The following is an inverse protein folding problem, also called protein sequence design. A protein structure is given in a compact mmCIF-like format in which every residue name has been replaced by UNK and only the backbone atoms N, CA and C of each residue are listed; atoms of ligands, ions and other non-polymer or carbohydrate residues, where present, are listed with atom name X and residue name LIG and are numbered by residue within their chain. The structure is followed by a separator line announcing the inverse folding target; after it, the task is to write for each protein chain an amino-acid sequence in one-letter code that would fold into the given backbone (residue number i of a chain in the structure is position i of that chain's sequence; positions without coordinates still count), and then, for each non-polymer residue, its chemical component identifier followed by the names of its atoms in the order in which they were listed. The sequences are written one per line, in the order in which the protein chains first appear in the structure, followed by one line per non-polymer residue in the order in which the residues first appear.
data_IF_057199343618
#
_entry.id   IF_057199343618
#
_cell.length_a   1.000
_cell.length_b   1.000
_cell.length_c   1.000
_cell.angle_alpha   90.00
_cell.angle_beta   90.00
_cell.angle_gamma   90.00
#
_symmetry.space_group_name_H-M   'P 1'
#
loop_
_entity.id
_entity.type
_entity.pdbx_description
1 polymer ?
#
# COMPACT_ATOMS: atom_id res chain seq x y z
N UNK A 1 1.19 23.06 11.54
CA UNK A 1 1.71 22.52 10.38
C UNK A 1 1.16 20.83 11.61
N UNK A 2 0.27 20.14 10.96
CA UNK A 2 0.27 18.71 11.03
C UNK A 2 0.98 18.34 9.68
N UNK A 3 1.01 17.18 9.58
CA UNK A 3 1.68 16.44 8.55
C UNK A 3 1.06 15.64 8.34
N UNK A 4 -0.12 15.29 9.34
CA UNK A 4 -1.31 14.31 9.35
C UNK A 4 -0.60 12.31 9.61
N UNK A 5 0.37 12.65 9.88
CA UNK A 5 0.91 11.61 9.50
C UNK A 5 1.29 10.50 10.76
N UNK A 6 0.52 9.24 11.41
CA UNK A 6 0.31 8.76 12.67
C UNK A 6 1.57 7.83 12.76
N UNK A 7 2.32 7.55 13.92
CA UNK A 7 3.34 6.39 13.52
C UNK A 7 2.78 5.56 14.70
N UNK A 8 2.36 4.30 14.66
CA UNK A 8 1.77 3.58 16.22
C UNK A 8 2.57 2.26 15.85
N UNK A 9 2.98 2.27 17.28
CA UNK A 9 4.40 1.33 17.29
C UNK A 9 3.79 0.48 18.77
N UNK A 10 3.23 -0.94 18.71
CA UNK A 10 2.29 -0.90 19.95
C UNK A 10 3.07 -1.40 21.00
N UNK A 11 2.93 -1.61 22.22
CA UNK A 11 3.67 -2.54 23.39
C UNK A 11 5.00 -3.70 22.91
N UNK A 12 5.75 -3.45 23.16
CA UNK A 12 6.55 -4.71 23.07
C UNK A 12 7.14 -5.43 21.76
N UNK A 13 6.84 -4.01 20.46
CA UNK A 13 7.26 -4.13 19.04
C UNK A 13 8.30 -3.91 18.85
N UNK A 14 9.16 -3.06 19.76
CA UNK A 14 10.43 -2.31 19.99
C UNK A 14 11.54 -3.35 20.43
N UNK A 15 12.30 -3.79 20.17
CA UNK A 15 13.56 -4.67 20.50
C UNK A 15 14.02 -3.88 21.33
N UNK A 16 14.14 -2.72 21.39
CA UNK A 16 15.08 -1.91 22.39
C UNK A 16 14.51 -0.33 21.70
N UNK A 17 15.00 0.45 23.20
CA UNK A 17 14.91 1.86 22.92
C UNK A 17 15.39 2.35 21.12
N UNK A 18 14.73 2.77 20.42
CA UNK A 18 15.18 3.25 19.63
C UNK A 18 14.58 4.92 19.20
N UNK A 19 14.88 6.06 18.67
CA UNK A 19 14.24 7.09 17.99
C UNK A 19 13.70 6.85 16.54
N UNK A 20 12.39 6.58 16.71
CA UNK A 20 11.86 6.71 15.39
C UNK A 20 11.43 8.12 14.86
N UNK A 21 11.88 8.12 13.34
CA UNK A 21 11.45 9.38 12.27
C UNK A 21 10.92 9.18 11.62
N UNK A 22 9.83 10.08 10.86
CA UNK A 22 8.97 9.66 9.85
C UNK A 22 8.87 11.27 9.03
N UNK A 23 9.56 11.55 7.84
CA UNK A 23 9.50 12.83 6.75
C UNK A 23 8.89 12.76 5.89
N UNK A 24 8.17 13.59 5.48
CA UNK A 24 7.95 13.67 3.88
C UNK A 24 9.32 14.51 3.16
N UNK A 25 9.14 13.81 2.38
CA UNK A 25 9.86 14.40 0.86
C UNK A 25 9.24 14.81 -0.24
N UNK A 26 9.88 15.11 -1.10
CA UNK A 26 9.55 15.76 -2.61
C UNK A 26 10.02 14.82 -3.40
N UNK A 27 9.56 14.33 -4.05
CA UNK A 27 9.79 13.57 -5.15
C UNK A 27 11.38 13.82 -5.93
N UNK A 28 11.11 14.67 -6.11
CA UNK A 28 11.98 15.57 -7.16
C UNK A 28 13.39 15.70 -6.64
N UNK A 29 13.17 15.44 -4.99
CA UNK A 29 14.72 15.60 -4.26
C UNK A 29 15.08 13.78 -4.06
N UNK A 30 14.80 12.94 -4.98
CA UNK A 30 15.25 11.64 -4.61
C UNK A 30 16.54 11.63 -5.63
N UNK A 31 17.60 10.89 -5.53
CA UNK A 31 18.10 10.60 -6.50
C UNK A 31 17.61 9.38 -7.46
N UNK A 32 16.99 8.56 -6.41
CA UNK A 32 16.15 7.23 -7.51
C UNK A 32 14.77 7.38 -7.23
N UNK A 33 13.85 8.03 -7.76
CA UNK A 33 12.60 8.01 -7.44
C UNK A 33 11.74 6.62 -7.98
N UNK A 34 10.65 6.53 -7.25
CA UNK A 34 9.71 5.57 -7.60
C UNK A 34 9.40 5.78 -8.80
N UNK A 35 9.50 4.73 -9.66
CA UNK A 35 9.15 4.55 -11.13
C UNK A 35 8.05 4.05 -10.65
N UNK A 36 7.02 5.39 -11.78
CA UNK A 36 5.80 5.37 -12.17
C UNK A 36 5.26 4.95 -13.54
N UNK A 37 4.10 4.04 -14.24
CA UNK A 37 3.91 4.04 -15.02
C UNK A 37 3.16 4.98 -15.79
N UNK A 38 2.59 4.46 -16.58
CA UNK A 38 1.66 5.73 -17.44
C UNK A 38 0.05 4.98 -16.80
N UNK A 39 -0.46 6.39 -16.17
CA UNK A 39 -1.48 6.43 -15.30
C UNK A 39 -1.38 6.32 -13.64
N UNK A 40 -0.18 6.13 -13.17
CA UNK A 40 0.36 5.70 -11.92
C UNK A 40 0.39 7.02 -11.43
N UNK A 41 0.71 7.52 -9.67
CA UNK A 41 1.00 8.96 -9.83
C UNK A 41 0.96 8.88 -8.18
N UNK A 42 1.75 9.10 -7.70
CA UNK A 42 1.86 9.35 -6.02
C UNK A 42 1.01 10.53 -5.39
N UNK A 43 0.29 9.40 -4.56
CA UNK A 43 -1.06 9.73 -4.05
C UNK A 43 -0.72 10.59 -2.35
N UNK A 44 0.40 10.58 -2.00
CA UNK A 44 1.70 11.63 -1.12
C UNK A 44 2.15 11.76 -1.55
N UNK A 45 3.21 12.35 -0.35
CA UNK A 45 4.90 12.60 -0.62
C UNK A 45 5.24 11.25 -0.05
N UNK A 46 6.81 10.86 -0.64
CA UNK A 46 7.33 10.42 -0.21
C UNK A 46 7.99 10.37 1.19
N UNK A 47 7.47 8.72 2.08
CA UNK A 47 8.06 9.22 3.44
C UNK A 47 8.86 8.52 3.74
N UNK A 48 9.93 9.23 4.32
CA UNK A 48 11.60 8.50 4.83
C UNK A 48 11.15 8.70 6.29
N UNK A 49 11.11 7.03 6.60
CA UNK A 49 11.68 5.96 7.75
C UNK A 49 12.57 5.49 8.21
N UNK A 50 12.70 5.71 9.82
CA UNK A 50 14.14 6.03 10.29
C UNK A 50 13.78 5.22 11.95
N UNK A 51 14.78 4.57 12.61
CA UNK A 51 15.66 4.30 11.23
C UNK A 51 16.06 2.95 10.28
N UNK A 52 16.03 3.21 9.72
CA UNK A 52 16.46 2.36 8.03
C UNK A 52 16.99 0.98 8.55
N UNK A 53 16.48 -0.38 8.01
CA UNK A 53 16.27 -1.62 8.14
C UNK A 53 15.91 -1.88 9.86
N UNK A 54 15.83 -0.72 11.02
CA UNK A 54 14.82 -1.00 11.89
C UNK A 54 13.99 -2.44 11.79
N UNK A 55 14.26 -3.51 12.65
CA UNK A 55 13.02 -4.42 12.59
C UNK A 55 12.12 -4.38 14.07
N UNK A 56 10.90 -4.92 13.64
CA UNK A 56 9.68 -4.78 14.86
C UNK A 56 9.87 -6.33 15.26
N UNK A 57 9.25 -6.68 16.55
CA UNK A 57 8.89 -7.97 17.04
C UNK A 57 7.37 -8.45 15.86
N UNK A 58 6.68 -7.85 15.62
CA UNK A 58 5.84 -7.87 15.47
C UNK A 58 5.41 -6.53 14.48
N UNK A 59 4.25 -6.64 13.82
CA UNK A 59 3.44 -5.43 13.03
C UNK A 59 3.57 -3.92 13.38
N UNK A 60 3.59 -2.95 12.97
CA UNK A 60 3.38 -1.46 13.02
C UNK A 60 2.78 -1.12 12.20
N UNK A 61 2.16 0.11 12.52
CA UNK A 61 1.35 0.93 11.27
C UNK A 61 1.87 2.36 11.61
N UNK A 62 1.70 2.98 9.67
CA UNK A 62 2.08 4.01 9.59
C UNK A 62 0.30 4.62 9.07
N UNK A 63 -0.14 5.53 9.43
CA UNK A 63 -1.69 6.03 8.58
C UNK A 63 -0.24 7.68 8.14
N UNK A 64 -1.21 7.42 6.65
CA UNK A 64 -0.40 8.49 5.78
C UNK A 64 -1.57 8.78 4.96
N UNK A 65 -1.79 10.37 5.40
CA UNK A 65 -3.01 10.88 4.21
C UNK A 65 -2.66 10.90 3.09
N UNK A 66 -3.79 10.79 1.87
CA UNK A 66 -3.38 10.94 0.76
C UNK A 66 -4.55 12.23 0.04
N UNK A 67 -4.06 12.60 -1.17
CA UNK A 67 -5.01 12.92 -2.23
C UNK A 67 -5.21 13.15 -3.09
N UNK A 68 -4.86 11.15 -3.76
CA UNK A 68 -5.56 10.45 -5.10
C UNK A 68 -6.89 10.52 -4.56
N UNK A 69 -7.75 10.56 -5.72
CA UNK A 69 -9.64 10.26 -6.03
C UNK A 69 -9.23 9.02 -6.73
N UNK A 70 -10.11 8.05 -5.85
CA UNK A 70 -9.94 6.82 -6.20
C UNK A 70 -11.36 6.70 -7.19
N UNK A 71 -12.27 7.64 -7.17
CA UNK A 71 -13.33 7.32 -8.46
C UNK A 71 -14.36 6.13 -8.27
N UNK A 72 -14.82 6.16 -7.32
CA UNK A 72 -15.71 4.73 -7.18
C UNK A 72 -14.97 3.16 -7.32
N UNK A 73 -13.70 3.22 -6.64
CA UNK A 73 -12.92 1.84 -7.31
C UNK A 73 -12.52 2.03 -8.74
N UNK A 74 -11.97 2.92 -9.52
CA UNK A 74 -11.89 2.59 -10.61
C UNK A 74 -10.30 2.84 -10.52
N UNK A 75 -9.75 3.37 -9.19
CA UNK A 75 -7.72 3.47 -8.88
C UNK A 75 -8.80 2.90 -7.59
N UNK A 76 -7.03 2.08 -7.31
CA UNK A 76 -6.74 1.72 -6.38
C UNK A 76 -5.37 2.17 -5.52
N UNK A 77 -4.94 1.92 -4.43
CA UNK A 77 -3.96 2.75 -3.62
C UNK A 77 -3.07 1.19 -3.55
N UNK A 78 -1.48 1.15 -3.88
CA UNK A 78 -0.49 0.57 -3.63
C UNK A 78 0.68 1.00 -2.97
N UNK A 79 1.23 0.48 -2.30
CA UNK A 79 2.15 0.98 -1.49
C UNK A 79 4.04 0.37 -1.98
N UNK A 80 4.66 1.24 -2.54
CA UNK A 80 5.82 0.63 -2.94
C UNK A 80 6.48 1.17 -1.65
N UNK A 81 8.21 0.66 -1.86
CA UNK A 81 8.82 0.03 -0.50
C UNK A 81 10.62 0.40 -1.20
N UNK A 82 11.66 1.27 -0.88
CA UNK A 82 13.18 1.16 -0.81
C UNK A 82 13.59 0.76 0.12
N UNK A 83 14.30 0.15 0.01
CA UNK A 83 14.79 -0.47 1.48
C UNK A 83 16.41 0.35 1.56
N UNK A 84 16.83 0.60 0.28
CA UNK A 84 18.29 1.26 -0.06
C UNK A 84 18.41 2.61 -0.59
N UNK A 85 17.06 3.16 -1.27
CA UNK A 85 17.14 4.24 -1.53
C UNK A 85 17.20 4.09 -3.05
N UNK A 86 18.07 3.13 -3.17
CA UNK A 86 18.50 3.12 -5.41
C UNK A 86 16.85 2.46 -5.90
N UNK A 87 16.31 1.05 -5.49
CA UNK A 87 15.02 0.42 -5.84
C UNK A 87 14.41 0.42 -5.28
N UNK A 88 13.13 0.07 -5.74
CA UNK A 88 11.96 -0.02 -5.57
C UNK A 88 11.44 -0.74 -5.81
N UNK A 89 10.15 -1.39 -5.07
CA UNK A 89 9.35 -2.67 -5.00
C UNK A 89 8.39 -2.88 -4.19
N UNK A 90 7.43 -3.43 -4.31
CA UNK A 90 5.64 -3.61 -3.78
C UNK A 90 6.15 -3.97 -2.71
N UNK A 91 5.34 -3.62 -1.68
CA UNK A 91 5.07 -3.70 -0.27
C UNK A 91 3.77 -4.52 -0.26
N UNK A 92 4.86 -5.67 0.23
CA UNK A 92 3.62 -7.07 0.23
C UNK A 92 2.96 -7.32 1.25
N UNK A 93 3.10 -6.62 2.63
CA UNK A 93 2.57 -7.05 3.69
C UNK A 93 1.13 -6.08 3.92
N UNK A 94 0.27 -7.20 3.35
CA UNK A 94 -0.85 -6.58 3.53
C UNK A 94 -1.87 -6.12 4.84
N UNK A 95 -2.41 -4.86 4.68
CA UNK A 95 -3.06 -4.29 5.62
C UNK A 95 -4.54 -4.40 5.54
N UNK A 96 -4.83 -6.13 5.79
CA UNK A 96 -6.31 -6.24 6.18
C UNK A 96 -6.81 -5.88 7.15
N UNK A 97 -8.28 -4.69 7.30
CA UNK A 97 -9.26 -4.66 7.85
C UNK A 97 -9.00 -4.91 9.52
N UNK A 98 -8.74 -6.38 9.22
CA UNK A 98 -8.25 -7.46 10.43
C UNK A 98 -7.14 -7.47 11.14
N UNK A 99 -6.03 -7.05 10.70
CA UNK A 99 -5.15 -6.94 10.52
C UNK A 99 -4.75 -5.81 11.49
N UNK A 100 -4.86 -4.97 10.78
CA UNK A 100 -5.31 -3.57 11.63
C UNK A 100 -5.94 -3.27 12.93
N UNK A 101 -6.95 -4.00 12.78
CA UNK A 101 -7.49 -3.52 14.04
C UNK A 101 -6.94 -4.62 15.34
N UNK A 102 -6.45 -5.97 15.18
CA UNK A 102 -5.24 -6.60 15.62
C UNK A 102 -4.29 -5.58 16.75
N UNK A 103 -3.73 -5.53 15.61
CA UNK A 103 -2.80 -4.02 16.11
C UNK A 103 -2.83 -2.86 16.75
N UNK A 104 -4.14 -1.91 16.68
CA UNK A 104 -4.45 -1.17 17.10
C UNK A 104 -4.94 -1.81 18.70
N UNK A 105 -5.54 -2.80 18.62
CA UNK A 105 -6.31 -3.10 19.39
C UNK A 105 -5.11 -3.39 21.16
N UNK A 106 -4.21 -4.01 20.71
CA UNK A 106 -3.04 -4.09 21.20
C UNK A 106 -2.28 -2.94 21.74
N UNK A 107 -2.76 -1.52 20.91
CA UNK A 107 -2.01 -0.25 21.77
C UNK A 107 -3.04 1.13 22.72
N UNK A 108 -4.41 0.98 22.21
CA UNK A 108 -5.10 1.36 22.60
C UNK A 108 -6.62 0.76 23.38
N UNK A 109 -7.68 0.93 24.37
CA UNK A 109 -8.93 0.68 24.50
C UNK A 109 -9.62 1.52 24.40
N UNK A 110 -11.59 1.23 24.82
CA UNK A 110 -12.24 1.46 24.87
C UNK A 110 -12.27 2.97 23.92
N UNK A 111 -12.76 3.73 24.26
CA UNK A 111 -13.18 5.48 23.90
C UNK A 111 -12.13 5.71 22.46
N UNK A 112 -10.87 5.56 22.50
CA UNK A 112 -9.18 5.57 22.15
C UNK A 112 -9.46 5.18 20.57
N UNK A 113 -10.02 3.48 20.32
CA UNK A 113 -10.26 2.70 19.69
C UNK A 113 -11.36 3.65 18.56
N UNK A 114 -12.40 3.90 19.34
CA UNK A 114 -13.85 4.70 18.74
C UNK A 114 -13.27 5.88 17.76
N UNK A 115 -12.59 6.88 18.34
CA UNK A 115 -12.11 8.04 17.95
C UNK A 115 -11.19 7.98 16.67
N UNK A 116 -10.35 6.50 16.86
CA UNK A 116 -9.45 6.18 15.63
C UNK A 116 -10.50 5.82 14.27
N UNK A 117 -11.36 4.90 14.53
CA UNK A 117 -12.19 4.56 13.48
C UNK A 117 -12.93 5.82 13.34
N UNK A 118 -13.55 6.90 13.59
CA UNK A 118 -14.05 7.89 12.92
C UNK A 118 -12.93 8.95 11.87
N UNK A 119 -11.85 8.56 12.64
CA UNK A 119 -10.75 8.82 11.63
C UNK A 119 -10.30 7.98 10.76
N UNK A 120 -11.42 6.91 10.30
CA UNK A 120 -11.37 6.70 9.15
C UNK A 120 -11.64 7.53 8.12
N UNK A 121 -11.14 7.31 7.03
CA UNK A 121 -11.51 8.22 5.96
C UNK A 121 -10.51 7.75 4.73
N UNK A 122 -11.93 7.24 3.48
CA UNK A 122 -10.79 7.30 1.90
C UNK A 122 -9.88 8.08 2.25
N UNK A 123 -9.06 9.14 2.41
CA UNK A 123 -7.91 9.45 2.28
C UNK A 123 -7.10 9.42 2.88
N UNK A 124 -6.89 8.30 4.24
CA UNK A 124 -6.04 7.79 5.05
C UNK A 124 -5.45 6.29 4.33
N UNK A 125 -4.31 6.21 4.05
CA UNK A 125 -4.11 4.71 4.02
C UNK A 125 -3.46 4.06 5.17
N UNK A 126 -3.54 3.10 5.38
CA UNK A 126 -2.72 2.67 6.58
C UNK A 126 -1.72 1.62 6.13
N UNK A 127 -0.65 1.84 6.47
CA UNK A 127 1.33 0.68 5.89
C UNK A 127 1.13 -0.16 6.92
N UNK A 128 1.04 -1.13 7.02
CA UNK A 128 1.28 -2.27 8.04
C UNK A 128 2.62 -3.02 7.91
N UNK A 129 3.69 -2.68 8.74
CA UNK A 129 5.24 -3.17 8.49
C UNK A 129 5.71 -3.63 9.93
N UNK A 130 6.51 -5.02 9.31
CA UNK A 130 7.66 -5.28 10.52
C UNK A 130 9.24 -4.90 10.46
N UNK A 131 9.46 -4.04 9.47
CA UNK A 131 10.82 -3.59 9.22
C UNK A 131 10.40 -1.92 8.87
N UNK A 132 11.17 -1.25 9.10
CA UNK A 132 11.47 0.35 8.54
C UNK A 132 12.23 0.12 6.91
N UNK A 133 11.99 0.62 6.29
CA UNK A 133 12.75 0.54 4.49
C UNK A 133 12.94 2.00 4.98
N UNK A 134 14.51 2.40 3.88
CA UNK A 134 14.80 4.00 3.68
C UNK A 134 13.34 4.78 3.74
N UNK A 135 12.44 4.12 2.57
CA UNK A 135 11.31 4.59 1.72
C UNK A 135 9.96 4.15 2.00
N UNK A 136 8.93 4.95 1.76
CA UNK A 136 7.73 3.96 1.45
C UNK A 136 7.08 5.29 0.63
N UNK A 137 6.43 4.87 -0.70
CA UNK A 137 5.13 5.73 -1.80
C UNK A 137 4.27 5.13 -1.58
N UNK A 138 3.12 6.25 -0.93
CA UNK A 138 1.78 5.56 -1.52
C UNK A 138 1.47 6.55 -3.01
N UNK A 139 0.75 4.92 -3.77
CA UNK A 139 0.84 5.25 -5.39
C UNK A 139 -0.58 5.13 -5.72
N UNK A 140 -1.10 5.71 -6.33
CA UNK A 140 -2.62 5.56 -7.11
C UNK A 140 -2.34 5.00 -7.99
N UNK A 141 -3.17 4.24 -8.57
CA UNK A 141 -3.42 3.45 -10.14
C UNK A 141 -4.03 3.00 -10.48
N UNK A 142 -4.70 2.95 -11.85
CA UNK A 142 -5.51 2.30 -12.34
C UNK A 142 -5.84 1.03 -11.31
N UNK A 143 -7.14 0.51 -11.20
CA UNK A 143 -7.60 -0.46 -10.55
C UNK A 143 -7.08 -1.79 -11.63
N UNK A 144 -6.61 -2.86 -11.06
CA UNK A 144 -5.80 -4.10 -11.31
C UNK A 144 -6.60 -5.44 -10.83
N UNK A 145 -7.05 -6.35 -11.65
CA UNK A 145 -7.51 -7.92 -11.18
C UNK A 145 -6.17 -8.52 -11.29
N UNK A 146 -5.81 -8.94 -10.44
CA UNK A 146 -4.56 -10.27 -10.90
C UNK A 146 -4.80 -10.99 -10.44
N UNK A 147 -5.02 -12.71 -11.58
CA UNK A 147 -5.02 -13.79 -11.40
C UNK A 147 -4.29 -14.86 -12.04
N UNK A 148 -3.84 -15.92 -11.17
CA UNK A 148 -2.76 -17.03 -11.68
C UNK A 148 -3.24 -17.85 -12.95
N UNK A 149 -3.38 -17.92 -13.93
CA UNK A 149 -3.86 -18.61 -15.36
C UNK A 149 -2.86 -19.72 -15.77
N UNK A 150 -3.33 -20.93 -15.91
CA UNK A 150 -2.51 -21.40 -16.24
C UNK A 150 -2.74 -22.31 -17.77
N UNK A 151 -2.22 -23.12 -18.06
CA UNK A 151 -2.38 -24.06 -19.64
C UNK A 151 -3.61 -24.12 -19.78
N UNK A 152 -4.75 -24.71 -18.78
CA UNK A 152 -5.66 -24.71 -18.27
C UNK A 152 -6.82 -23.45 -18.72
N UNK A 153 -6.22 -22.76 -19.21
CA UNK A 153 -6.98 -21.32 -19.78
C UNK A 153 -7.70 -20.83 -18.57
N UNK A 154 -8.63 -20.07 -18.59
CA UNK A 154 -8.84 -19.09 -17.63
C UNK A 154 -9.85 -17.80 -17.70
N UNK A 155 -10.60 -16.83 -17.06
CA UNK A 155 -11.57 -15.71 -17.37
C UNK A 155 -11.26 -15.15 -16.71
N UNK A 156 -10.88 -13.27 -16.95
CA UNK A 156 -10.59 -12.74 -16.39
C UNK A 156 -11.85 -11.88 -16.37
N UNK A 157 -12.37 -10.99 -15.11
CA UNK A 157 -13.52 -10.29 -15.54
C UNK A 157 -12.49 -8.71 -14.81
N UNK A 158 -13.21 -7.60 -15.23
CA UNK A 158 -12.98 -5.84 -14.21
C UNK A 158 -14.26 -6.02 -13.69
N UNK A 159 -14.14 -5.68 -12.58
CA UNK A 159 -15.12 -5.29 -11.26
C UNK A 159 -15.51 -4.26 -11.25
N UNK A 160 -14.38 -3.00 -12.13
CA UNK A 160 -15.13 -1.38 -12.35
C UNK A 160 -16.01 -1.82 -13.65
N UNK A 161 -16.08 -2.43 -14.46
CA UNK A 161 -16.47 -2.44 -16.09
C UNK A 161 -16.50 -3.94 -16.28
N UNK A 162 -17.36 -4.42 -15.80
CA UNK A 162 -18.23 -5.85 -15.64
C UNK A 162 -18.02 -6.46 -17.33
N UNK A 163 -18.55 -5.64 -18.40
CA UNK A 163 -18.56 -5.90 -19.46
C UNK A 163 -16.90 -6.31 -20.08
N UNK A 164 -16.24 -5.58 -19.39
CA UNK A 164 -14.47 -5.97 -19.67
C UNK A 164 -14.07 -7.29 -19.23
N UNK A 165 -13.85 -8.66 -20.08
CA UNK A 165 -13.83 -9.66 -20.39
C UNK A 165 -12.16 -10.12 -20.56
N UNK A 166 -11.29 -10.81 -20.07
CA UNK A 166 -10.40 -11.65 -21.30
C UNK A 166 -10.67 -12.85 -20.45
N UNK A 167 -10.40 -13.59 -21.70
CA UNK A 167 -11.07 -15.27 -22.17
C UNK A 167 -9.55 -16.25 -22.29
N UNK A 168 -9.17 -16.71 -21.81
CA UNK A 168 -7.90 -17.49 -22.08
C UNK A 168 -8.26 -18.87 -22.46
N UNK A 169 -8.16 -19.29 -23.82
CA UNK A 169 -8.78 -20.58 -24.11
C UNK A 169 -7.68 -21.94 -23.39
N UNK A 170 -8.33 -23.27 -23.63
CA UNK A 170 -7.18 -24.12 -23.08
C UNK A 170 -5.84 -24.32 -24.01
N UNK A 171 -4.72 -24.05 -23.35
CA UNK A 171 -3.60 -23.92 -23.94
C UNK A 171 -3.06 -22.63 -24.67
N UNK A 172 -3.26 -21.84 -24.55
CA UNK A 172 -3.14 -20.30 -24.50
C UNK A 172 -1.64 -19.84 -23.89
N UNK A 173 -1.82 -20.59 -22.45
CA UNK A 173 -0.06 -20.56 -21.75
C UNK A 173 0.55 -22.00 -21.95
N UNK A 174 1.87 -21.94 -21.67
CA UNK A 174 2.51 -22.70 -21.25
C UNK A 174 2.87 -23.45 -20.19
N UNK A 175 2.53 -22.51 -19.02
CA UNK A 175 3.18 -22.13 -17.58
C UNK A 175 2.07 -21.05 -16.95
N UNK A 176 1.78 -21.42 -15.97
CA UNK A 176 1.18 -20.66 -15.00
C UNK A 176 1.83 -19.04 -14.73
N UNK A 177 0.93 -18.11 -15.01
CA UNK A 177 1.72 -16.69 -14.84
C UNK A 177 0.65 -16.38 -14.43
N UNK A 178 0.94 -15.03 -13.83
CA UNK A 178 0.21 -13.83 -13.10
C UNK A 178 -0.36 -12.94 -13.94
N UNK A 179 -1.62 -12.61 -14.35
CA UNK A 179 -2.04 -11.97 -15.50
C UNK A 179 -2.83 -10.89 -14.66
N UNK A 180 -2.68 -9.56 -15.22
CA UNK A 180 -3.43 -8.92 -14.62
C UNK A 180 -4.26 -7.92 -15.81
N UNK A 181 -5.39 -7.70 -15.69
CA UNK A 181 -6.24 -6.90 -16.32
C UNK A 181 -6.56 -5.75 -15.96
N UNK A 182 -7.09 -4.42 -16.62
CA UNK A 182 -7.41 -3.20 -16.17
C UNK A 182 -7.66 -2.32 -16.83
N UNK A 183 -9.04 -1.81 -16.03
CA UNK A 183 -10.31 -1.22 -17.13
C UNK A 183 -10.26 0.21 -16.60
N UNK A 184 -10.09 1.22 -17.59
CA UNK A 184 -10.58 2.45 -17.57
C UNK A 184 -11.59 2.85 -18.08
N UNK A 185 -12.69 3.70 -17.42
CA UNK A 185 -13.93 3.96 -18.36
C UNK A 185 -13.21 4.99 -18.57
N UNK A 186 -13.78 5.76 -20.03
CA UNK A 186 -14.01 7.29 -20.20
C UNK A 186 -15.65 7.92 -19.99
N UNK A 187 -15.15 9.36 -19.84
CA UNK A 187 -16.44 10.20 -19.20
C UNK A 187 -16.69 10.79 -20.41
#
# INVERSE_FOLDING_TARGET
RHSGVRVIIPPRKAQMPMRITCRYLRKEKLPHPPPLLEGEACASRILEVGPAGAKFLGPVILEVPHFASLRGKEREITILRSDNGETWKEHTLEASEEAVQEVLNESFEGEELSALEDLQTNRITRILTTDFPQYFAVVSRTRQEVHAVGPEGGMLSSTVVPQVQAIFPEGALTKKIRVGLQAQPIQ
#
